data_IF_490685974271
#
_entry.id   IF_490685974271
#
_cell.length_a   1.000
_cell.length_b   1.000
_cell.length_c   1.000
_cell.angle_alpha   90.00
_cell.angle_beta   90.00
_cell.angle_gamma   90.00
#
_symmetry.space_group_name_H-M   'P 1'
#
loop_
_entity.id
_entity.type
_entity.pdbx_description
1 polymer ?
#
# COMPACT_ATOMS: atom_id res chain seq x y z
N UNK A 1 8.12 -2.90 18.50
CA UNK A 1 8.93 -1.85 18.71
C UNK A 1 7.86 -1.14 17.17
N UNK A 2 8.36 -1.57 16.19
CA UNK A 2 8.07 -1.30 14.52
C UNK A 2 6.45 -0.81 13.88
N UNK A 3 5.74 -1.54 15.28
CA UNK A 3 4.30 -0.92 14.79
C UNK A 3 3.56 0.22 15.18
N UNK A 4 4.44 0.39 16.41
CA UNK A 4 4.17 2.14 17.37
C UNK A 4 4.60 3.18 16.42
N UNK A 5 5.26 2.86 15.78
CA UNK A 5 6.65 3.86 14.79
C UNK A 5 5.30 3.81 13.48
N UNK A 6 5.00 2.80 12.83
CA UNK A 6 4.37 3.11 12.01
C UNK A 6 2.81 4.03 11.68
N UNK A 7 2.26 3.66 13.12
CA UNK A 7 0.75 4.02 13.47
C UNK A 7 1.33 5.59 13.81
N UNK A 8 2.52 6.05 14.64
CA UNK A 8 2.60 7.60 14.54
C UNK A 8 2.57 8.38 12.93
N UNK A 9 3.57 7.24 12.15
CA UNK A 9 3.69 7.87 11.00
C UNK A 9 2.36 8.22 9.82
N UNK A 10 1.55 7.43 10.33
CA UNK A 10 0.15 7.07 9.40
C UNK A 10 -0.62 8.01 9.93
N UNK A 11 -0.96 8.36 11.35
CA UNK A 11 -1.56 9.54 11.95
C UNK A 11 -0.97 10.88 11.64
N UNK A 12 0.79 11.19 11.96
CA UNK A 12 0.82 12.64 11.31
C UNK A 12 0.96 12.68 9.72
N UNK A 13 0.80 11.64 9.08
CA UNK A 13 0.51 12.03 7.96
C UNK A 13 -0.73 12.26 6.96
N UNK A 14 -1.83 11.84 8.46
CA UNK A 14 -2.86 11.50 7.86
C UNK A 14 -3.48 10.54 6.92
N UNK A 15 -2.42 9.37 6.53
CA UNK A 15 -2.88 8.64 5.67
C UNK A 15 -4.31 7.89 5.25
N UNK A 16 -4.85 7.59 6.46
CA UNK A 16 -5.87 6.61 6.29
C UNK A 16 -7.29 7.38 5.46
N UNK A 17 -7.02 8.99 5.32
CA UNK A 17 -8.43 9.84 4.62
C UNK A 17 -7.89 9.96 2.92
N UNK A 18 -7.05 9.51 2.70
CA UNK A 18 -6.00 9.95 1.18
C UNK A 18 -6.55 9.06 0.33
N UNK A 19 -7.16 8.14 0.10
CA UNK A 19 -7.86 7.03 -0.57
C UNK A 19 -8.64 6.05 -0.13
N UNK A 20 -10.00 6.07 -1.14
CA UNK A 20 -11.56 5.89 -1.20
C UNK A 20 -11.65 4.32 -1.03
N UNK A 21 -12.16 4.00 -0.18
CA UNK A 21 -12.70 2.67 0.23
C UNK A 21 -12.54 1.66 -0.89
N UNK A 22 -12.84 1.48 -1.90
CA UNK A 22 -13.09 0.92 -3.28
C UNK A 22 -11.54 0.70 -3.17
N UNK A 23 -10.64 1.74 -3.77
CA UNK A 23 -9.04 1.64 -4.07
C UNK A 23 -7.98 1.15 -2.68
N UNK A 24 -8.65 1.42 -1.80
CA UNK A 24 -7.98 0.63 -0.43
C UNK A 24 -7.91 -0.80 -0.48
N UNK A 25 -9.65 -1.64 -0.73
CA UNK A 25 -9.76 -2.90 -0.90
C UNK A 25 -8.80 -3.17 -2.07
N UNK A 26 -8.46 -2.59 -3.40
CA UNK A 26 -7.91 -3.32 -4.67
C UNK A 26 -6.61 -3.23 -4.05
N UNK A 27 -5.85 -2.32 -3.74
CA UNK A 27 -4.67 -2.29 -3.66
C UNK A 27 -4.71 -3.09 -2.49
N UNK A 28 -5.42 -3.68 -1.21
CA UNK A 28 -5.11 -4.49 -0.58
C UNK A 28 -4.85 -5.81 -0.98
N UNK A 29 -5.59 -5.96 -1.88
CA UNK A 29 -5.91 -7.20 -2.84
C UNK A 29 -4.27 -7.54 -3.75
N UNK A 30 -4.24 -6.21 -4.36
CA UNK A 30 -3.06 -7.12 -4.98
C UNK A 30 -1.75 -7.31 -4.16
N UNK A 31 -1.67 -6.44 -3.01
CA UNK A 31 -0.62 -6.98 -2.35
C UNK A 31 -0.26 -8.50 -1.25
N UNK A 32 -1.50 -8.42 -1.00
CA UNK A 32 -1.76 -9.67 0.23
C UNK A 32 -2.26 -10.81 -0.20
N UNK A 33 -2.89 -10.78 -1.19
CA UNK A 33 -3.60 -11.80 -2.07
C UNK A 33 -2.62 -11.86 -3.65
N UNK A 34 -3.58 -12.33 -4.51
CA UNK A 34 -3.55 -12.51 -6.20
C UNK A 34 -4.31 -11.17 -6.81
N UNK A 35 -3.69 -10.41 -7.29
CA UNK A 35 -4.58 -9.10 -7.93
C UNK A 35 -3.89 -7.95 -8.50
N UNK A 36 -4.22 -7.50 -9.36
CA UNK A 36 -3.54 -5.99 -9.95
C UNK A 36 -4.35 -4.96 -9.55
N UNK A 37 -3.87 -3.75 -9.65
CA UNK A 37 -4.35 -2.26 -9.69
C UNK A 37 -5.22 -1.79 -10.67
N UNK A 38 -5.94 -0.97 -11.15
CA UNK A 38 -6.63 -0.15 -11.97
C UNK A 38 -6.02 1.07 -12.18
N UNK A 39 -6.06 1.72 -13.21
CA UNK A 39 -5.24 3.26 -13.30
C UNK A 39 -6.77 4.14 -12.44
N UNK A 40 -7.23 3.69 -12.28
CA UNK A 40 -8.01 4.35 -11.57
C UNK A 40 -7.53 4.72 -9.97
N UNK A 41 -7.59 3.29 -9.25
CA UNK A 41 -6.76 3.79 -7.83
C UNK A 41 -5.50 3.70 -7.79
N UNK A 42 -4.98 3.65 -9.27
CA UNK A 42 -3.31 4.54 -9.69
C UNK A 42 -2.86 5.67 -8.58
N UNK A 43 -4.16 6.76 -9.13
CA UNK A 43 -4.45 8.17 -9.08
C UNK A 43 -4.08 8.36 -7.34
N UNK A 44 -4.46 7.46 -6.42
CA UNK A 44 -5.28 7.91 -4.92
C UNK A 44 -4.52 7.15 -4.68
N UNK A 45 -3.35 6.26 -5.08
CA UNK A 45 -2.22 5.67 -4.26
C UNK A 45 -1.36 6.60 -4.21
N UNK A 46 -0.83 7.55 -5.79
CA UNK A 46 -0.21 8.58 -5.65
C UNK A 46 -0.02 9.54 -4.41
N UNK A 47 -1.29 10.17 -4.42
CA UNK A 47 -1.95 11.24 -3.49
C UNK A 47 -1.72 10.32 -2.02
N UNK A 48 -1.68 9.08 -1.90
CA UNK A 48 -1.39 8.49 -0.84
C UNK A 48 -0.03 8.92 -0.41
N UNK A 49 0.81 8.37 -1.38
CA UNK A 49 2.37 8.91 -1.24
C UNK A 49 3.11 7.11 -0.64
N UNK A 50 4.08 7.42 -1.06
CA UNK A 50 5.43 6.59 -0.62
C UNK A 50 4.95 5.97 0.89
N UNK A 51 5.09 7.30 1.50
CA UNK A 51 5.29 6.97 2.80
C UNK A 51 3.97 6.42 3.61
N UNK A 52 2.91 6.89 3.61
CA UNK A 52 2.20 6.13 4.13
C UNK A 52 1.61 5.00 3.50
N UNK A 53 2.00 4.32 2.04
CA UNK A 53 1.74 3.48 1.20
C UNK A 53 2.40 2.11 2.69
N UNK A 54 3.83 2.89 2.53
CA UNK A 54 4.85 1.72 3.35
C UNK A 54 4.65 1.59 4.64
N UNK A 55 3.76 2.31 5.39
CA UNK A 55 3.98 2.46 6.86
C UNK A 55 2.57 1.85 7.09
N UNK A 56 1.56 1.90 5.74
CA UNK A 56 0.66 0.94 6.00
C UNK A 56 0.40 -0.61 5.86
N UNK A 57 1.27 -0.87 4.67
CA UNK A 57 1.75 -2.36 4.76
C UNK A 57 3.01 -2.48 5.82
N UNK A 58 3.47 -2.19 6.54
CA UNK A 58 4.26 -2.14 7.96
C UNK A 58 3.03 -3.00 8.66
N UNK A 59 2.16 -1.99 9.02
CA UNK A 59 1.53 -2.11 10.05
C UNK A 59 0.30 -2.73 9.85
N UNK A 60 -0.18 -3.43 8.93
CA UNK A 60 -0.73 -5.04 8.23
C UNK A 60 0.00 -5.98 8.55
N UNK A 61 1.43 -5.91 8.11
CA UNK A 61 2.26 -6.81 8.52
C UNK A 61 2.49 -7.40 9.83
N UNK A 62 2.09 -6.08 10.84
CA UNK A 62 2.42 -6.45 12.49
C UNK A 62 1.16 -6.92 12.50
N UNK A 63 0.12 -7.00 12.09
CA UNK A 63 -1.13 -7.70 13.05
C UNK A 63 -1.05 -9.18 12.76
N UNK A 64 -1.39 -9.96 13.82
CA UNK A 64 -1.40 -11.30 13.81
C UNK A 64 -2.58 -12.00 13.18
N UNK A 65 -3.27 -11.46 12.16
CA UNK A 65 -4.17 -12.22 11.33
C UNK A 65 -3.11 -12.32 10.20
N UNK A 66 -2.42 -11.84 9.95
CA UNK A 66 -1.28 -11.84 8.56
C UNK A 66 0.14 -12.21 9.09
N UNK A 67 0.16 -13.10 10.15
CA UNK A 67 1.20 -13.70 10.98
C UNK A 67 1.75 -15.11 9.92
N UNK A 68 1.16 -15.45 8.96
CA UNK A 68 1.29 -16.39 8.27
C UNK A 68 1.52 -16.07 6.92
N UNK A 69 1.78 -14.97 6.16
CA UNK A 69 2.17 -14.56 4.98
C UNK A 69 3.89 -14.18 5.28
N UNK A 70 4.09 -14.40 4.33
CA UNK A 70 6.33 -13.91 4.05
C UNK A 70 6.44 -12.73 3.67
N UNK A 71 6.39 -11.92 4.79
CA UNK A 71 6.72 -10.46 5.29
C UNK A 71 7.96 -10.18 4.08
N UNK A 72 8.73 -10.81 3.67
CA UNK A 72 9.72 -10.59 2.57
C UNK A 72 8.81 -10.34 1.09
N UNK A 73 7.91 -11.34 1.14
CA UNK A 73 7.18 -11.53 -0.37
C UNK A 73 6.12 -10.22 -0.63
N UNK A 74 5.46 -10.26 0.63
CA UNK A 74 4.46 -8.78 0.77
C UNK A 74 5.17 -7.75 0.72
N UNK A 75 6.51 -7.93 1.05
CA UNK A 75 7.05 -6.12 0.77
C UNK A 75 7.56 -6.29 -0.93
N UNK A 76 7.92 -7.24 -0.81
CA UNK A 76 8.39 -7.44 -2.54
C UNK A 76 7.28 -7.07 -3.66
N UNK A 77 6.10 -7.41 -3.34
CA UNK A 77 5.21 -7.53 -3.92
C UNK A 77 4.26 -5.51 -3.49
N UNK A 78 4.32 -5.23 -2.40
CA UNK A 78 3.80 -3.69 -2.68
C UNK A 78 4.80 -2.91 -3.13
N UNK A 79 6.49 -3.21 -3.31
CA UNK A 79 7.08 -2.71 -4.40
C UNK A 79 6.74 -2.46 -5.20
N UNK A 80 6.55 -3.57 -6.12
CA UNK A 80 6.16 -3.98 -7.57
C UNK A 80 4.83 -3.93 -7.90
N UNK A 81 3.83 -3.68 -6.80
CA UNK A 81 2.52 -2.33 -6.81
C UNK A 81 2.58 -1.29 -7.16
N UNK A 82 3.91 -0.29 -6.20
CA UNK A 82 4.07 0.85 -6.18
C UNK A 82 4.49 1.33 -7.74
N UNK A 83 5.76 0.64 -7.92
CA UNK A 83 6.16 0.85 -9.29
C UNK A 83 5.66 0.78 -10.71
N UNK A 84 4.56 -0.16 -10.48
CA UNK A 84 4.00 -0.60 -11.73
C UNK A 84 3.15 0.69 -11.93
N UNK A 85 2.30 1.36 -11.23
CA UNK A 85 2.25 3.16 -10.94
C UNK A 85 2.71 4.07 -11.61
N UNK A 86 4.00 3.66 -11.07
CA UNK A 86 4.86 4.54 -11.86
C UNK A 86 4.95 4.79 -13.15
N UNK A 87 5.47 3.55 -13.63
CA UNK A 87 5.41 3.16 -15.43
C UNK A 87 3.90 3.64 -16.03
N UNK A 88 3.23 3.12 -15.07
CA UNK A 88 2.03 3.83 -15.94
C UNK A 88 1.81 5.32 -15.93
N UNK A 89 2.29 6.37 -14.93
CA UNK A 89 2.50 7.78 -15.27
C UNK A 89 3.27 8.08 -16.09
N UNK A 90 4.52 7.67 -15.97
CA UNK A 90 5.40 8.12 -16.94
C UNK A 90 5.09 7.35 -18.33
N UNK A 91 4.28 7.19 -18.89
CA UNK A 91 3.67 6.89 -20.18
C UNK A 91 2.88 7.46 -20.97
N UNK A 92 3.16 8.47 -21.75
CA UNK A 92 2.12 9.41 -22.23
C UNK A 92 1.52 8.29 -23.48
N UNK A 93 0.17 8.51 -23.15
CA UNK A 93 -0.62 7.70 -23.89
C UNK A 93 -0.78 8.68 -25.25
#
# INVERSE_FOLDING_TARGET
>A
MAAKENDQIIKENNCETKMGLPCVLEAFNSIFEIGSISNKCCGELVVLGKVCHSALVKRTLGNPLFRDLSAATTIAKSIQTWNNFLALIDSPS
#
